data_IF_407726135566
#
_entry.id   IF_407726135566
#
_cell.length_a   1.000
_cell.length_b   1.000
_cell.length_c   1.000
_cell.angle_alpha   90.00
_cell.angle_beta   90.00
_cell.angle_gamma   90.00
#
_symmetry.space_group_name_H-M   'P 1'
#
loop_
_entity.id
_entity.type
_entity.pdbx_description
1 polymer ?
#
# COMPACT_ATOMS: atom_id res chain seq x y z
N UNK A 1 -13.98 39.56 -30.89
CA UNK A 1 -14.97 38.34 -30.06
C UNK A 1 -14.41 36.62 -30.16
N UNK A 2 -13.67 36.11 -28.80
CA UNK A 2 -12.56 34.63 -29.03
C UNK A 2 -14.10 34.23 -29.73
N UNK A 3 -13.55 33.17 -30.37
CA UNK A 3 -14.42 32.41 -30.95
C UNK A 3 -15.05 31.38 -30.02
N UNK A 4 -16.11 30.46 -30.04
CA UNK A 4 -17.19 29.81 -29.41
C UNK A 4 -16.77 28.72 -28.98
N UNK A 5 -15.47 28.12 -28.25
CA UNK A 5 -14.95 27.15 -28.47
C UNK A 5 -15.25 25.97 -27.28
N UNK A 6 -15.47 24.72 -27.77
CA UNK A 6 -15.49 23.68 -26.62
C UNK A 6 -14.28 23.12 -25.46
N UNK A 7 -14.32 23.31 -24.78
CA UNK A 7 -12.92 22.77 -23.83
C UNK A 7 -12.90 21.48 -23.01
N UNK A 8 -11.56 20.53 -23.48
CA UNK A 8 -11.93 19.16 -23.31
C UNK A 8 -11.30 19.37 -22.19
N UNK A 9 -11.73 18.39 -20.59
CA UNK A 9 -10.77 18.06 -19.21
C UNK A 9 -10.85 16.64 -18.82
N UNK A 10 -9.52 16.30 -18.50
CA UNK A 10 -9.54 15.40 -18.23
C UNK A 10 -9.71 15.13 -16.14
N UNK A 11 -10.16 14.16 -16.19
CA UNK A 11 -10.65 13.40 -14.41
C UNK A 11 -9.73 12.40 -14.21
N UNK A 12 -8.52 12.55 -13.54
CA UNK A 12 -8.29 11.16 -13.10
C UNK A 12 -8.10 11.30 -11.00
N UNK A 13 -8.58 10.27 -10.68
CA UNK A 13 -9.19 9.83 -9.49
C UNK A 13 -8.73 8.49 -9.04
N UNK A 14 -8.47 8.38 -7.46
CA UNK A 14 -8.57 7.34 -6.68
C UNK A 14 -6.91 6.49 -7.28
N UNK A 15 -5.92 7.44 -7.21
CA UNK A 15 -4.90 6.22 -7.97
C UNK A 15 -3.78 5.74 -7.00
N UNK A 16 -4.20 6.20 -5.97
CA UNK A 16 -3.65 5.21 -4.49
C UNK A 16 -2.03 4.99 -4.33
N UNK A 17 -1.66 5.95 -5.13
CA UNK A 17 -0.07 5.25 -5.01
C UNK A 17 0.89 5.60 -4.24
N UNK A 18 1.80 4.74 -3.77
CA UNK A 18 2.59 4.82 -2.72
C UNK A 18 4.11 5.49 -3.14
N UNK A 19 4.94 5.36 -2.22
CA UNK A 19 6.84 5.35 -2.29
C UNK A 19 6.84 4.53 -2.94
N UNK A 20 6.66 3.51 -2.32
CA UNK A 20 6.90 2.13 -3.44
C UNK A 20 6.26 1.95 -4.71
N UNK A 21 7.13 2.19 -5.93
CA UNK A 21 6.21 1.56 -7.02
C UNK A 21 5.66 0.20 -7.46
N UNK A 22 6.33 -0.67 -6.59
CA UNK A 22 5.75 -1.99 -6.55
C UNK A 22 4.39 -2.14 -6.05
N UNK A 23 4.09 -0.89 -5.30
CA UNK A 23 2.97 -1.11 -4.38
C UNK A 23 1.63 -1.59 -5.36
N UNK A 24 0.70 -2.35 -4.75
CA UNK A 24 -0.41 -3.15 -5.10
C UNK A 24 -1.51 -2.41 -4.50
N UNK A 25 -2.96 -2.01 -5.02
CA UNK A 25 -4.01 -1.74 -4.40
C UNK A 25 -4.83 -2.70 -4.85
N UNK A 26 -5.49 -3.98 -3.63
CA UNK A 26 -6.44 -5.09 -4.50
C UNK A 26 -6.14 -5.52 -5.40
N UNK A 27 -4.69 -5.90 -5.75
CA UNK A 27 -4.09 -6.90 -7.23
C UNK A 27 -3.87 -6.40 -7.87
N UNK A 28 -3.76 -5.11 -8.14
CA UNK A 28 -3.61 -3.62 -9.05
C UNK A 28 -2.46 -3.50 -8.49
N UNK A 29 -1.02 -3.12 -9.33
CA UNK A 29 0.04 -2.20 -9.56
C UNK A 29 -0.25 -0.82 -9.66
N UNK A 30 -0.21 0.38 -8.77
CA UNK A 30 -1.03 1.44 -8.62
C UNK A 30 -0.26 2.25 -9.85
N UNK A 31 1.21 2.33 -9.89
CA UNK A 31 2.20 3.21 -10.55
C UNK A 31 1.80 2.61 -12.24
N UNK A 32 1.43 1.12 -12.24
CA UNK A 32 1.62 0.18 -13.62
C UNK A 32 0.00 1.07 -14.52
N UNK A 33 -0.60 0.91 -13.67
CA UNK A 33 -2.37 1.35 -14.02
C UNK A 33 -2.66 2.52 -14.19
N UNK A 34 -1.94 3.80 -13.34
CA UNK A 34 -1.94 5.09 -13.48
C UNK A 34 -1.08 4.81 -14.84
N UNK A 35 -0.33 4.57 -15.36
CA UNK A 35 0.95 4.92 -16.50
C UNK A 35 0.15 4.26 -17.70
N UNK A 36 -0.69 3.15 -17.73
CA UNK A 36 -1.89 2.81 -18.81
C UNK A 36 -2.74 3.73 -18.86
N UNK A 37 -3.16 3.93 -17.67
CA UNK A 37 -4.40 5.54 -17.66
C UNK A 37 -3.85 6.37 -18.97
N UNK A 38 -2.90 7.21 -18.22
CA UNK A 38 -2.68 8.33 -18.86
C UNK A 38 -1.74 8.20 -20.65
N UNK A 39 -1.18 6.70 -20.37
CA UNK A 39 -1.04 6.53 -22.14
C UNK A 39 -2.33 6.05 -22.97
N UNK A 40 -3.23 5.72 -22.21
CA UNK A 40 -4.94 5.87 -22.83
C UNK A 40 -5.95 7.65 -23.33
N UNK A 41 -5.37 8.29 -22.54
CA UNK A 41 -5.52 9.35 -22.24
C UNK A 41 -4.83 10.27 -23.50
N UNK A 42 -3.55 10.02 -23.31
CA UNK A 42 -2.73 10.79 -24.23
C UNK A 42 -3.15 10.34 -25.69
N UNK A 43 -3.72 8.57 -25.71
CA UNK A 43 -4.30 8.42 -27.16
C UNK A 43 -5.42 8.99 -27.80
N UNK A 44 -6.37 9.36 -26.73
CA UNK A 44 -7.43 9.99 -27.20
C UNK A 44 -7.48 11.47 -27.35
N UNK A 45 -7.08 12.02 -27.15
CA UNK A 45 -6.80 13.73 -27.42
C UNK A 45 -5.69 14.74 -26.31
N UNK A 46 -4.94 15.52 -26.57
CA UNK A 46 -4.84 16.18 -25.46
C UNK A 46 -5.75 17.06 -24.82
N UNK A 47 -6.39 17.71 -23.51
CA UNK A 47 -7.09 18.45 -22.98
C UNK A 47 -6.45 19.60 -22.61
N UNK A 48 -7.40 20.79 -22.56
CA UNK A 48 -6.96 21.88 -21.99
C UNK A 48 -6.92 21.83 -20.73
N UNK A 49 -7.40 20.92 -19.50
CA UNK A 49 -6.83 20.81 -18.52
C UNK A 49 -6.91 19.49 -17.91
N UNK A 50 -6.37 19.10 -16.72
CA UNK A 50 -6.45 18.20 -16.43
C UNK A 50 -7.17 18.36 -14.91
N UNK A 51 -8.04 17.48 -13.77
CA UNK A 51 -7.92 17.37 -12.79
C UNK A 51 -8.34 16.12 -11.75
N UNK A 52 -7.54 16.48 -10.95
CA UNK A 52 -7.15 15.32 -10.15
C UNK A 52 -7.86 15.15 -8.95
N UNK A 53 -8.81 14.43 -8.22
CA UNK A 53 -10.09 14.17 -7.61
C UNK A 53 -10.29 13.90 -6.36
N UNK A 54 -8.74 13.04 -5.84
CA UNK A 54 -8.29 12.89 -4.62
C UNK A 54 -7.86 11.45 -4.47
N UNK A 55 -7.74 10.76 -3.71
CA UNK A 55 -6.93 9.55 -3.13
C UNK A 55 -5.70 9.02 -4.19
N UNK A 56 -5.01 10.45 -4.34
CA UNK A 56 -3.85 10.34 -5.27
C UNK A 56 -2.67 9.66 -4.50
N UNK A 57 -2.54 9.63 -3.34
CA UNK A 57 -1.41 8.72 -2.38
C UNK A 57 -2.50 8.05 -1.44
N UNK A 58 -1.98 6.57 -1.29
CA UNK A 58 -2.09 5.80 -0.44
C UNK A 58 -1.97 5.82 1.11
N UNK A 59 -0.14 6.57 0.62
CA UNK A 59 0.71 6.52 2.20
C UNK A 59 1.40 8.12 2.61
N UNK A 60 0.61 8.84 1.79
CA UNK A 60 0.64 10.28 1.82
C UNK A 60 2.35 10.96 1.28
N UNK A 61 2.81 10.39 1.05
CA UNK A 61 4.56 9.97 1.07
C UNK A 61 4.69 11.73 -0.24
N UNK A 62 5.76 12.24 -0.62
CA UNK A 62 5.87 13.06 -1.30
C UNK A 62 6.29 12.29 -2.68
N UNK A 63 7.15 11.14 -2.46
CA UNK A 63 7.55 10.32 -3.68
C UNK A 63 6.18 9.70 -4.43
N UNK A 64 4.98 9.90 -3.25
CA UNK A 64 3.71 9.24 -4.45
C UNK A 64 3.06 10.81 -5.45
N UNK A 65 3.36 11.49 -4.48
CA UNK A 65 3.05 13.09 -5.26
C UNK A 65 3.68 13.69 -6.40
N UNK A 66 5.05 13.57 -6.51
CA UNK A 66 6.05 13.65 -7.20
C UNK A 66 5.49 12.66 -8.13
N UNK A 67 5.59 11.66 -8.27
CA UNK A 67 4.79 10.24 -9.60
C UNK A 67 3.77 10.65 -9.85
N UNK A 68 2.96 11.51 -9.15
CA UNK A 68 1.13 11.13 -9.68
C UNK A 68 1.45 12.35 -10.24
N UNK A 69 2.22 13.50 -10.47
CA UNK A 69 2.40 15.13 -11.18
C UNK A 69 3.12 14.31 -12.54
N UNK A 70 4.47 13.51 -12.47
CA UNK A 70 5.20 13.09 -13.06
C UNK A 70 4.73 12.46 -14.80
N UNK A 71 3.53 11.53 -13.92
CA UNK A 71 3.13 10.77 -15.16
C UNK A 71 2.03 11.52 -15.86
N UNK A 72 1.58 12.07 -14.90
CA UNK A 72 -0.07 13.32 -15.35
C UNK A 72 -0.45 14.47 -16.04
N UNK A 73 0.89 15.36 -15.83
CA UNK A 73 1.37 16.22 -16.49
C UNK A 73 1.62 16.38 -17.69
N UNK A 74 0.89 17.51 -17.98
CA UNK A 74 1.23 18.00 -20.14
C UNK A 74 1.68 18.92 -19.82
N UNK A 75 3.09 19.22 -20.70
CA UNK A 75 3.51 20.80 -21.00
C UNK A 75 2.09 21.76 -21.69
N UNK A 76 2.58 22.67 -20.57
CA UNK A 76 1.29 23.65 -21.30
C UNK A 76 -0.27 23.58 -20.67
N UNK A 77 -0.19 22.53 -20.05
CA UNK A 77 -1.66 21.93 -19.46
C UNK A 77 -2.02 22.00 -18.40
N UNK A 78 -3.03 22.86 -17.86
CA UNK A 78 -3.06 23.12 -15.99
C UNK A 78 -3.14 22.17 -15.26
N UNK A 79 -2.97 21.80 -14.23
CA UNK A 79 -3.14 20.53 -13.58
C UNK A 79 -3.68 20.98 -12.10
N UNK A 80 -5.11 21.06 -11.86
CA UNK A 80 -5.75 21.15 -10.76
C UNK A 80 -5.37 19.92 -10.02
N UNK A 81 -5.51 19.31 -8.42
CA UNK A 81 -6.27 18.62 -7.90
C UNK A 81 -6.56 18.56 -6.43
N UNK A 82 -6.90 18.01 -5.94
CA UNK A 82 -7.59 18.02 -4.35
C UNK A 82 -7.51 16.76 -3.50
N UNK A 83 -7.23 17.13 -2.16
CA UNK A 83 -7.04 16.17 -1.62
C UNK A 83 -8.40 14.98 -1.43
N UNK A 84 -8.28 13.41 -1.08
CA UNK A 84 -9.53 12.60 -0.89
C UNK A 84 -8.94 12.32 0.71
N UNK A 85 -9.84 11.35 1.43
CA UNK A 85 -9.70 10.41 2.50
C UNK A 85 -7.98 9.91 2.94
N UNK A 86 -7.37 9.30 1.80
CA UNK A 86 -6.47 8.59 1.80
C UNK A 86 -5.43 9.56 1.82
N UNK A 87 -5.61 11.04 1.63
CA UNK A 87 -3.98 12.09 1.25
C UNK A 87 -3.70 12.58 2.21
N UNK A 88 -2.61 12.87 2.16
CA UNK A 88 -2.48 14.20 3.35
C UNK A 88 -1.93 15.51 2.56
N UNK A 89 -3.21 16.25 2.62
CA UNK A 89 -3.75 17.43 2.18
C UNK A 89 -2.03 18.62 2.56
N UNK A 90 -1.38 18.47 4.04
CA UNK A 90 -0.22 19.47 3.50
C UNK A 90 1.06 19.02 3.12
N UNK A 91 1.33 17.96 2.46
CA UNK A 91 2.16 17.21 2.04
C UNK A 91 1.80 17.70 0.43
N UNK A 92 0.46 17.42 0.52
CA UNK A 92 0.10 17.83 -1.63
C UNK A 92 0.17 19.13 -1.83
N UNK A 93 0.03 20.05 -0.67
CA UNK A 93 0.30 21.66 -1.13
C UNK A 93 1.40 21.86 -1.21
N UNK A 94 2.72 21.39 -0.03
CA UNK A 94 3.62 21.57 -0.29
C UNK A 94 4.22 20.97 -1.91
N UNK A 95 3.55 19.87 -2.41
CA UNK A 95 4.12 19.36 -3.51
C UNK A 95 3.28 20.37 -4.92
N UNK A 96 2.28 21.32 -4.38
CA UNK A 96 1.26 21.57 -5.11
C UNK A 96 2.29 22.96 -5.95
N UNK A 97 2.06 23.41 -7.05
CA UNK A 97 2.77 24.94 -7.20
C UNK A 97 1.69 25.86 -6.76
N UNK A 98 2.25 27.28 -6.41
CA UNK A 98 0.63 28.14 -6.45
C UNK A 98 0.41 28.41 -7.63
N UNK A 99 -0.81 27.35 -7.62
CA UNK A 99 -1.79 27.98 -8.96
C UNK A 99 -3.28 28.78 -8.36
N UNK A 100 -3.53 29.68 -8.82
CA UNK A 100 -4.73 30.51 -8.82
C UNK A 100 -6.15 29.40 -9.14
N UNK A 101 -6.99 29.93 -8.17
CA UNK A 101 -8.36 28.97 -8.17
C UNK A 101 -9.37 30.32 -8.16
N UNK A 102 -10.33 29.93 -8.73
CA UNK A 102 -10.50 28.66 -9.72
C UNK A 102 -9.98 28.65 -11.06
N UNK A 103 -9.71 27.80 -11.70
CA UNK A 103 -8.93 27.45 -13.26
C UNK A 103 -10.23 28.20 -14.12
N UNK A 104 -9.72 29.07 -14.68
CA UNK A 104 -10.74 29.59 -15.92
C UNK A 104 -10.62 29.16 -17.47
N UNK A 105 -11.46 28.87 -18.25
CA UNK A 105 -11.43 27.84 -19.40
C UNK A 105 -12.48 29.00 -19.45
N UNK A 106 -12.28 30.39 -20.60
CA UNK A 106 -13.14 31.07 -21.43
C UNK A 106 -14.42 31.13 -19.95
N UNK A 107 -15.98 30.84 -20.38
CA UNK A 107 -16.74 30.85 -19.78
C UNK A 107 -16.42 30.16 -18.20
N UNK A 108 -16.20 29.12 -18.24
CA UNK A 108 -16.17 28.07 -17.41
C UNK A 108 -15.15 28.23 -16.19
N UNK A 109 -15.64 27.93 -14.82
CA UNK A 109 -14.84 27.94 -13.67
C UNK A 109 -14.78 26.77 -13.12
N UNK A 110 -13.72 26.23 -13.06
CA UNK A 110 -13.04 25.05 -12.41
C UNK A 110 -12.89 25.33 -10.87
N UNK A 111 -13.97 25.04 -10.02
CA UNK A 111 -13.53 25.06 -8.67
C UNK A 111 -13.34 23.62 -7.93
N UNK A 112 -11.98 23.14 -7.40
CA UNK A 112 -11.70 22.46 -6.34
C UNK A 112 -12.40 22.88 -5.02
N UNK A 113 -12.64 21.40 -4.30
CA UNK A 113 -13.13 22.08 -2.62
C UNK A 113 -12.35 20.27 -2.28
N UNK A 114 -11.84 20.91 -1.59
CA UNK A 114 -11.17 20.12 -0.28
C UNK A 114 -12.26 19.91 0.96
N UNK A 115 -13.14 18.41 0.70
CA UNK A 115 -14.04 17.52 1.47
C UNK A 115 -13.69 16.77 2.96
N UNK A 116 -12.20 16.56 2.88
CA UNK A 116 -11.12 15.76 3.75
C UNK A 116 -11.84 15.94 5.55
N UNK A 117 -11.86 14.87 5.95
CA UNK A 117 -12.41 15.44 7.45
C UNK A 117 -11.03 14.25 8.19
N UNK A 118 -9.85 14.85 8.55
CA UNK A 118 -9.27 14.47 9.48
C UNK A 118 -9.63 13.05 10.24
N UNK A 119 -8.79 11.87 10.04
CA UNK A 119 -9.40 10.41 10.91
C UNK A 119 -10.76 9.97 10.80
N UNK A 120 -11.09 10.65 9.42
CA UNK A 120 -12.53 9.62 8.95
C UNK A 120 -12.17 9.84 7.35
N UNK A 121 -13.12 8.86 7.00
CA UNK A 121 -13.00 8.38 5.55
C UNK A 121 -14.17 8.95 4.99
N UNK A 122 -15.59 9.17 6.02
CA UNK A 122 -16.49 10.84 5.21
C UNK A 122 -16.34 11.89 5.00
N UNK A 123 -16.81 12.30 4.57
CA UNK A 123 -16.00 14.12 3.63
C UNK A 123 -17.20 14.88 4.47
N UNK A 124 -16.92 16.02 4.63
CA UNK A 124 -18.18 17.08 5.05
C UNK A 124 -16.99 18.47 4.48
N UNK A 125 -17.83 19.46 4.07
CA UNK A 125 -17.39 20.26 3.39
C UNK A 125 -18.04 21.47 4.91
N UNK A 126 -16.67 22.75 5.06
CA UNK A 126 -17.01 23.28 6.59
C UNK A 126 -17.84 24.88 5.71
N UNK A 127 -18.44 25.40 6.50
CA UNK A 127 -18.88 26.63 6.35
C UNK A 127 -18.87 27.64 5.45
N UNK A 128 -17.10 27.69 5.41
CA UNK A 128 -16.55 28.44 4.66
C UNK A 128 -16.12 28.63 3.84
N UNK A 129 -16.02 27.41 3.20
CA UNK A 129 -16.00 26.94 1.83
C UNK A 129 -17.40 26.75 1.50
N UNK A 130 -18.28 26.42 1.30
CA UNK A 130 -19.71 26.38 1.09
C UNK A 130 -20.45 27.96 1.02
N UNK A 131 -19.48 28.79 1.77
CA UNK A 131 -20.23 30.47 1.61
C UNK A 131 -18.67 30.97 0.51
N UNK A 132 -18.10 30.30 0.56
CA UNK A 132 -17.15 31.21 -0.95
C UNK A 132 -17.51 30.58 -1.57
N UNK A 133 -17.99 29.26 -1.99
CA UNK A 133 -18.61 28.47 -3.34
C UNK A 133 -19.78 29.63 -3.62
N UNK A 134 -20.35 29.64 -2.65
CA UNK A 134 -22.07 30.56 -3.05
C UNK A 134 -21.25 31.81 -3.97
N UNK A 135 -20.96 32.65 -3.29
CA UNK A 135 -20.02 33.97 -3.51
C UNK A 135 -19.95 33.24 -4.98
N UNK A 136 -18.83 32.68 -5.55
CA UNK A 136 -18.32 31.97 -6.33
C UNK A 136 -19.30 31.92 -7.77
N UNK A 137 -20.45 31.48 -7.68
CA UNK A 137 -21.76 30.99 -7.74
C UNK A 137 -22.12 32.05 -8.37
N UNK A 138 -22.59 33.50 -7.18
CA UNK A 138 -23.09 34.21 -7.22
C UNK A 138 -22.50 35.19 -8.56
N UNK A 139 -21.05 35.17 -8.39
CA UNK A 139 -19.99 35.67 -9.28
C UNK A 139 -20.42 35.34 -10.89
N UNK A 140 -20.64 34.10 -10.95
CA UNK A 140 -20.85 33.67 -12.09
C UNK A 140 -21.84 33.91 -12.81
N UNK A 141 -23.20 33.73 -11.89
CA UNK A 141 -24.44 34.24 -12.47
C UNK A 141 -24.53 35.60 -12.91
N UNK A 142 -23.86 36.35 -12.33
CA UNK A 142 -24.46 37.48 -12.80
C UNK A 142 -23.56 37.78 -14.08
N UNK A 143 -22.71 36.89 -14.81
CA UNK A 143 -22.08 37.02 -15.89
C UNK A 143 -22.69 36.29 -16.74
N UNK A 144 -22.90 35.37 -16.42
CA UNK A 144 -24.14 34.20 -17.42
C UNK A 144 -23.00 33.49 -17.48
N UNK A 145 -21.70 33.04 -16.41
CA UNK A 145 -20.72 32.30 -17.06
C UNK A 145 -21.28 30.30 -16.40
N UNK A 146 -20.21 29.65 -16.28
CA UNK A 146 -20.71 28.21 -16.08
C UNK A 146 -19.84 27.76 -14.91
N UNK A 147 -19.91 26.40 -14.05
CA UNK A 147 -19.12 26.24 -13.07
C UNK A 147 -19.41 24.88 -12.75
N UNK A 148 -18.13 24.26 -13.30
CA UNK A 148 -17.33 22.82 -12.50
C UNK A 148 -17.02 22.83 -11.59
N UNK A 149 -17.32 21.85 -10.61
CA UNK A 149 -17.68 21.82 -9.21
C UNK A 149 -16.69 20.59 -8.83
N UNK A 150 -15.73 20.49 -8.23
CA UNK A 150 -15.01 19.25 -8.22
C UNK A 150 -14.61 19.02 -6.73
N UNK A 151 -14.98 17.91 -6.22
CA UNK A 151 -14.61 17.31 -5.16
C UNK A 151 -14.68 15.86 -4.94
N UNK A 152 -13.73 15.28 -3.50
CA UNK A 152 -13.55 14.11 -3.81
C UNK A 152 -14.94 12.97 -3.65
N UNK A 153 -15.11 13.05 -2.01
CA UNK A 153 -16.49 12.13 -1.87
C UNK A 153 -17.95 12.75 -2.38
N UNK A 154 -18.75 11.75 -2.68
CA UNK A 154 -20.17 11.90 -3.34
C UNK A 154 -21.15 12.46 -2.77
N UNK A 155 -21.58 13.16 -3.34
CA UNK A 155 -23.00 14.14 -2.68
C UNK A 155 -23.72 13.32 -2.67
N UNK A 156 -23.82 12.27 -3.59
CA UNK A 156 -25.33 11.08 -3.58
C UNK A 156 -24.90 10.18 -3.29
N UNK A 157 -25.90 9.39 -2.55
CA UNK A 157 -25.83 7.85 -2.76
C UNK A 157 -25.65 7.50 -3.81
N UNK A 158 -24.72 6.09 -3.63
CA UNK A 158 -24.69 5.06 -5.32
C UNK A 158 -25.72 4.28 -4.70
N UNK A 159 -26.44 3.66 -3.67
CA UNK A 159 -26.92 2.85 -3.73
C UNK A 159 -26.00 1.12 -3.13
N UNK A 160 -24.64 1.45 -3.23
CA UNK A 160 -23.98 0.82 -2.56
C UNK A 160 -23.70 1.00 -1.09
N UNK A 161 -24.46 0.50 -0.09
CA UNK A 161 -24.37 0.61 1.31
C UNK A 161 -23.23 0.77 2.19
N UNK A 162 -21.99 0.29 1.45
CA UNK A 162 -21.19 0.59 2.78
C UNK A 162 -20.38 1.70 2.44
N UNK A 163 -20.49 1.95 0.53
CA UNK A 163 -19.85 3.38 0.26
C UNK A 163 -20.67 4.23 0.85
N UNK A 164 -22.06 4.18 0.77
CA UNK A 164 -23.24 5.05 1.38
C UNK A 164 -23.24 5.38 3.10
N UNK A 165 -21.78 4.70 3.79
CA UNK A 165 -21.64 4.80 4.58
C UNK A 165 -20.24 6.12 5.18
N UNK A 166 -19.96 6.65 4.10
CA UNK A 166 -18.56 7.07 4.03
C UNK A 166 -18.15 8.23 2.88
N UNK A 167 -20.26 8.59 2.69
CA UNK A 167 -20.54 9.71 1.89
C UNK A 167 -20.23 11.18 2.11
N UNK A 168 -20.20 11.86 1.30
CA UNK A 168 -20.25 13.80 1.95
C UNK A 168 -21.29 14.08 2.46
N UNK A 169 -21.27 14.00 4.03
CA UNK A 169 -22.42 13.94 5.16
C UNK A 169 -23.27 14.92 4.60
N UNK A 170 -22.76 16.36 3.65
CA UNK A 170 -23.68 17.67 3.91
C UNK A 170 -23.43 17.67 2.23
N UNK A 171 -23.42 16.54 1.39
CA UNK A 171 -23.94 16.39 0.08
C UNK A 171 -24.96 16.73 0.04
N UNK A 172 -26.20 16.61 0.27
CA UNK A 172 -27.86 17.45 0.12
C UNK A 172 -27.90 18.94 0.08
N UNK A 173 -27.08 19.68 1.28
CA UNK A 173 -26.88 20.89 1.48
C UNK A 173 -26.21 21.39 0.54
N UNK A 174 -25.17 20.88 -0.40
CA UNK A 174 -24.37 21.40 -1.26
C UNK A 174 -25.27 21.31 -2.60
N UNK A 175 -25.52 20.26 -2.94
CA UNK A 175 -26.46 20.28 -4.52
C UNK A 175 -28.12 21.22 -4.17
N UNK A 176 -28.32 21.72 -2.92
CA UNK A 176 -29.59 22.21 -2.31
C UNK A 176 -29.36 23.51 -3.15
N UNK A 177 -28.20 23.90 -2.68
CA UNK A 177 -27.12 25.18 -2.76
C UNK A 177 -27.12 25.49 -4.53
N UNK A 178 -26.21 24.18 -5.15
CA UNK A 178 -25.80 24.46 -6.65
C UNK A 178 -26.70 24.67 -7.18
N UNK A 179 -28.59 23.84 -7.37
CA UNK A 179 -29.38 24.20 -7.77
C UNK A 179 -29.90 25.17 -7.68
N UNK A 180 -30.00 26.37 -6.73
CA UNK A 180 -30.41 27.42 -7.15
C UNK A 180 -29.22 28.95 -7.78
N UNK A 181 -28.42 28.14 -8.05
CA UNK A 181 -27.61 29.12 -8.87
C UNK A 181 -27.22 28.69 -10.66
N UNK A 182 -28.07 29.08 -11.59
CA UNK A 182 -28.38 28.66 -12.74
C UNK A 182 -26.66 28.18 -13.74
N UNK A 183 -25.66 28.79 -12.78
CA UNK A 183 -23.99 28.66 -13.67
C UNK A 183 -23.43 27.79 -13.19
N UNK A 184 -24.38 26.50 -12.35
CA UNK A 184 -23.70 25.44 -11.50
C UNK A 184 -24.39 24.45 -12.75
N UNK A 185 -23.44 23.79 -13.84
CA UNK A 185 -23.99 22.85 -14.63
C UNK A 185 -23.31 21.21 -14.49
N UNK A 186 -22.25 20.91 -13.87
CA UNK A 186 -21.50 19.57 -12.86
C UNK A 186 -21.11 19.52 -12.07
N UNK A 187 -21.14 18.78 -11.07
CA UNK A 187 -20.27 18.60 -10.76
C UNK A 187 -19.67 16.90 -10.77
N UNK A 188 -18.49 17.06 -10.42
CA UNK A 188 -17.11 15.50 -10.79
C UNK A 188 -17.04 15.58 -9.17
N UNK A 189 -16.41 14.14 -9.07
CA UNK A 189 -16.22 13.59 -7.48
C UNK A 189 -15.51 12.00 -8.25
N UNK A 190 -14.49 11.60 -6.75
CA UNK A 190 -13.96 10.27 -6.95
C UNK A 190 -14.32 9.32 -5.91
N UNK A 191 -13.85 8.90 -4.94
CA UNK A 191 -13.90 8.15 -3.50
C UNK A 191 -14.99 6.45 -4.49
N UNK A 192 -15.68 6.29 -5.12
CA UNK A 192 -16.61 4.93 -5.60
C UNK A 192 -16.05 4.33 -5.93
N UNK A 193 -14.79 4.35 -6.89
CA UNK A 193 -13.80 3.67 -7.79
C UNK A 193 -15.05 3.07 -8.56
N UNK A 194 -16.08 3.78 -9.36
CA UNK A 194 -16.36 3.61 -10.63
C UNK A 194 -17.81 4.51 -11.47
N UNK A 195 -17.74 4.35 -12.55
CA UNK A 195 -19.48 5.15 -13.06
C UNK A 195 -20.16 5.25 -12.62
N UNK A 196 -20.49 6.71 -12.16
CA UNK A 196 -22.14 6.97 -11.64
C UNK A 196 -22.41 8.24 -12.64
N UNK A 197 -23.64 8.02 -12.79
CA UNK A 197 -24.17 9.12 -13.62
C UNK A 197 -25.62 10.05 -13.25
N UNK A 198 -25.69 11.06 -12.70
CA UNK A 198 -27.26 11.28 -12.46
C UNK A 198 -27.07 12.97 -12.85
N UNK A 199 -28.59 13.28 -12.97
CA UNK A 199 -28.69 14.76 -12.99
C UNK A 199 -29.84 14.81 -11.71
N UNK A 200 -29.65 16.07 -11.21
CA UNK A 200 -30.36 16.66 -9.67
C UNK A 200 -30.44 17.91 -10.48
N UNK A 201 -31.37 18.54 -10.22
CA UNK A 201 -31.94 19.64 -11.43
C UNK A 201 -31.35 20.20 -12.47
N UNK A 202 -30.45 21.76 -12.44
CA UNK A 202 -29.72 21.73 -13.34
C UNK A 202 -28.34 21.36 -13.37
N UNK A 203 -27.84 20.20 -12.16
CA UNK A 203 -26.03 19.91 -11.82
C UNK A 203 -26.47 18.62 -12.50
N UNK A 204 -25.41 18.18 -13.55
CA UNK A 204 -25.25 16.78 -13.94
C UNK A 204 -24.02 16.13 -12.29
N UNK A 205 -24.44 15.07 -11.91
CA UNK A 205 -23.28 14.67 -10.77
C UNK A 205 -23.06 13.38 -11.42
N UNK A 206 -21.36 13.32 -11.42
CA UNK A 206 -20.85 12.22 -12.38
C UNK A 206 -19.45 12.10 -11.27
N UNK A 207 -19.64 10.55 -11.25
CA UNK A 207 -18.42 10.06 -10.74
C UNK A 207 -18.13 9.08 -11.32
N UNK A 208 -16.57 8.98 -10.87
CA UNK A 208 -15.65 8.66 -12.09
C UNK A 208 -14.74 7.07 -11.77
N UNK A 209 -14.68 6.63 -12.61
CA UNK A 209 -13.70 5.28 -12.37
C UNK A 209 -12.77 5.63 -11.70
N UNK A 210 -12.05 4.65 -10.68
CA UNK A 210 -10.83 4.52 -10.69
C UNK A 210 -8.99 4.65 -11.46
N UNK A 211 -7.94 5.33 -11.00
CA UNK A 211 -6.98 4.77 -12.10
C UNK A 211 -6.07 3.05 -11.83
N UNK A 212 -7.20 2.75 -11.06
CA UNK A 212 -6.60 1.49 -10.16
C UNK A 212 -7.74 0.39 -9.65
N UNK A 213 -7.51 -0.26 -8.48
CA UNK A 213 -8.93 -1.30 -8.68
C UNK A 213 -10.02 -0.80 -8.45
N UNK A 214 -11.48 -1.18 -9.08
CA UNK A 214 -12.77 -0.90 -8.56
C UNK A 214 -13.34 -1.20 -7.71
N UNK A 215 -14.77 -0.63 -7.29
CA UNK A 215 -15.30 -0.95 -6.37
C UNK A 215 -16.45 -1.68 -7.29
N UNK A 216 -17.76 -3.04 -6.89
CA UNK A 216 -18.47 -3.04 -7.20
C UNK A 216 -19.55 -2.18 -6.91
N UNK A 217 -20.51 -1.55 -7.99
CA UNK A 217 -22.00 -0.60 -7.64
C UNK A 217 -22.80 -1.46 -6.81
N UNK A 218 -23.72 -1.00 -6.02
CA UNK A 218 -24.72 -1.84 -5.32
C UNK A 218 -24.30 -2.65 -4.06
N UNK A 219 -23.07 -2.88 -3.75
CA UNK A 219 -22.91 -3.62 -3.13
C UNK A 219 -23.29 -3.78 -1.83
N UNK A 220 -23.55 -4.56 -0.76
CA UNK A 220 -23.99 -4.52 0.59
C UNK A 220 -22.58 -4.58 1.98
N UNK A 221 -21.96 -5.36 0.88
CA UNK A 221 -20.52 -4.86 1.81
C UNK A 221 -19.04 -4.56 0.88
N UNK A 222 -18.43 -3.99 1.50
CA UNK A 222 -16.98 -3.94 0.77
C UNK A 222 -16.93 -5.28 0.00
N UNK A 223 -16.90 -4.54 -2.13
CA UNK A 223 -16.62 -5.88 -2.79
C UNK A 223 -15.91 -4.92 -4.21
N UNK A 224 -14.74 -5.74 -4.58
CA UNK A 224 -14.39 -5.37 -5.64
C UNK A 224 -14.86 -5.88 -7.02
N UNK A 225 -14.95 -4.59 -7.81
CA UNK A 225 -15.37 -5.02 -9.27
C UNK A 225 -14.76 -5.88 -10.10
N UNK A 226 -15.10 -7.22 -10.30
CA UNK A 226 -13.97 -7.81 -10.73
C UNK A 226 -15.40 -8.17 -12.23
N UNK A 227 -16.39 -7.43 -12.92
CA UNK A 227 -17.06 -7.75 -13.62
C UNK A 227 -16.07 -7.42 -15.31
N UNK A 228 -15.97 -8.12 -15.87
CA UNK A 228 -14.61 -7.65 -16.82
C UNK A 228 -15.25 -6.37 -18.27
N UNK A 229 -16.24 -6.14 -17.96
CA UNK A 229 -17.08 -5.02 -18.67
C UNK A 229 -16.59 -3.20 -18.04
N UNK A 230 -16.18 -3.70 -16.77
CA UNK A 230 -15.66 -2.43 -15.70
C UNK A 230 -14.97 -2.23 -14.50
N UNK A 231 -14.48 -3.62 -14.71
CA UNK A 231 -12.96 -3.95 -13.31
C UNK A 231 -11.87 -2.89 -13.47
N UNK A 232 -11.73 -3.07 -15.29
CA UNK A 232 -10.56 -2.27 -15.60
C UNK A 232 -10.18 -0.64 -15.08
N UNK A 233 -8.99 -0.39 -14.69
CA UNK A 233 -8.38 0.98 -14.67
C UNK A 233 -9.16 1.66 -15.38
N UNK A 234 -9.50 3.26 -15.08
CA UNK A 234 -10.13 4.26 -16.24
C UNK A 234 -9.63 5.78 -16.01
N UNK A 235 -10.59 6.60 -16.84
CA UNK A 235 -10.40 8.34 -16.49
C UNK A 235 -11.69 8.05 -17.12
N UNK A 236 -12.28 9.83 -16.84
CA UNK A 236 -13.17 10.25 -17.29
C UNK A 236 -12.85 11.85 -17.93
N UNK A 237 -13.47 11.96 -19.12
CA UNK A 237 -12.70 13.38 -20.26
C UNK A 237 -14.75 13.83 -20.07
N UNK A 238 -14.44 15.31 -20.46
CA UNK A 238 -15.43 16.36 -19.86
C UNK A 238 -15.56 17.17 -21.13
N UNK A 239 -16.60 17.30 -21.79
CA UNK A 239 -16.36 18.50 -22.99
C UNK A 239 -17.56 19.93 -22.73
N UNK A 240 -16.83 20.95 -22.09
CA UNK A 240 -17.15 22.01 -21.62
C UNK A 240 -17.98 22.84 -23.00
N UNK A 241 -19.12 22.75 -22.86
CA UNK A 241 -19.39 23.78 -24.49
C UNK A 241 -19.94 25.13 -23.82
N UNK A 242 -19.89 25.89 -24.75
CA UNK A 242 -20.27 27.37 -24.67
C UNK A 242 -21.15 27.88 -24.47
N UNK A 243 -22.07 26.95 -24.25
CA UNK A 243 -24.02 27.27 -23.80
C UNK A 243 -24.04 26.59 -22.65
N UNK A 244 -23.20 26.14 -22.14
CA UNK A 244 -22.75 25.32 -20.64
C UNK A 244 -23.01 23.91 -20.38
N UNK A 245 -23.42 23.34 -21.74
CA UNK A 245 -23.90 21.69 -21.80
C UNK A 245 -22.16 20.93 -21.45
N UNK A 246 -22.38 20.01 -20.69
CA UNK A 246 -21.37 19.39 -20.65
C UNK A 246 -21.80 17.92 -21.22
N UNK A 247 -20.75 17.66 -21.96
CA UNK A 247 -20.59 15.89 -22.73
C UNK A 247 -19.09 15.39 -21.70
N UNK A 248 -19.94 14.43 -21.31
CA UNK A 248 -18.48 13.55 -20.95
C UNK A 248 -18.99 11.63 -21.32
N UNK A 249 -17.94 10.96 -21.05
CA UNK A 249 -17.41 9.51 -21.06
C UNK A 249 -16.32 9.24 -20.36
N UNK A 250 -16.13 7.65 -20.50
CA UNK A 250 -15.00 6.79 -19.52
C UNK A 250 -14.73 6.43 -20.26
N UNK A 251 -13.35 6.21 -20.71
CA UNK A 251 -12.40 5.22 -21.02
C UNK A 251 -11.66 4.46 -20.07
N UNK A 252 -12.07 3.08 -20.43
CA UNK A 252 -10.80 2.49 -19.67
C UNK A 252 -9.97 1.30 -20.65
N UNK A 253 -8.98 0.90 -19.76
CA UNK A 253 -7.74 0.11 -19.92
C UNK A 253 -8.30 -1.06 -20.42
N UNK A 254 -7.61 -1.70 -21.77
CA UNK A 254 -7.97 -3.18 -22.27
C UNK A 254 -8.13 -4.26 -21.22
N UNK A 255 -9.67 -5.07 -21.34
CA UNK A 255 -9.68 -5.80 -20.34
C UNK A 255 -8.99 -6.86 -20.89
N UNK A 256 -8.55 -7.40 -19.27
CA UNK A 256 -7.58 -8.03 -19.07
C UNK A 256 -5.83 -7.91 -18.38
N UNK A 257 -6.04 -6.31 -18.76
CA UNK A 257 -4.70 -5.83 -18.85
C UNK A 257 -3.94 -6.01 -17.13
N UNK A 258 -5.42 -5.43 -16.11
CA UNK A 258 -5.12 -5.74 -14.56
C UNK A 258 -6.17 -6.62 -14.54
N UNK A 259 -5.37 -7.43 -13.21
CA UNK A 259 -6.38 -8.67 -12.67
C UNK A 259 -6.51 -7.97 -10.96
N UNK A 260 -7.90 -7.28 -11.01
CA UNK A 260 -8.32 -6.52 -9.36
C UNK A 260 -8.95 -8.42 -8.50
N UNK A 261 -8.64 -8.26 -7.68
CA UNK A 261 -8.79 -9.16 -6.68
C UNK A 261 -9.67 -8.90 -5.06
N UNK A 262 -10.87 -9.72 -5.00
CA UNK A 262 -11.20 -9.19 -3.21
C UNK A 262 -10.19 -10.22 -2.39
N UNK A 263 -10.14 -10.98 -2.32
CA UNK A 263 -8.74 -11.61 -1.83
C UNK A 263 -7.88 -10.21 -1.76
N UNK A 264 -7.55 -9.79 -0.68
CA UNK A 264 -6.60 -8.71 -0.35
C UNK A 264 -5.16 -9.52 -0.44
N UNK A 265 -4.59 -8.61 -1.85
CA UNK A 265 -2.74 -9.42 -2.34
C UNK A 265 -2.74 -8.73 -0.82
N UNK A 266 -2.27 -9.97 -0.08
CA UNK A 266 -1.61 -9.46 1.38
C UNK A 266 -0.80 -8.46 0.93
N UNK A 267 -0.93 -7.00 1.26
CA UNK A 267 0.30 -6.85 1.85
C UNK A 267 1.31 -7.58 3.02
N UNK A 268 0.77 -8.74 3.31
CA UNK A 268 1.70 -9.42 4.44
C UNK A 268 3.27 -9.88 3.56
N UNK A 269 4.41 -9.38 4.06
CA UNK A 269 5.92 -10.05 3.70
C UNK A 269 5.77 -11.56 3.56
N UNK A 270 6.74 -11.96 2.91
CA UNK A 270 6.72 -13.24 2.26
C UNK A 270 7.56 -13.40 3.58
N UNK A 271 6.88 -14.97 4.47
CA UNK A 271 7.90 -15.07 5.83
C UNK A 271 8.65 -15.99 5.10
N UNK A 272 9.74 -16.01 5.94
CA UNK A 272 10.97 -17.41 5.49
C UNK A 272 11.29 -17.83 6.79
N UNK A 273 10.89 -18.71 7.31
CA UNK A 273 11.45 -19.73 8.73
C UNK A 273 12.72 -20.36 8.38
N UNK A 274 13.47 -20.40 9.08
CA UNK A 274 14.83 -20.88 9.59
C UNK A 274 15.08 -21.80 10.82
N UNK A 275 15.80 -23.05 10.06
CA UNK A 275 14.97 -24.44 11.45
C UNK A 275 16.67 -24.08 11.89
N UNK A 276 16.96 -24.87 13.18
CA UNK A 276 18.32 -25.49 13.84
C UNK A 276 18.96 -26.27 13.04
N UNK A 277 20.03 -26.18 13.70
CA UNK A 277 21.17 -27.77 13.25
C UNK A 277 20.11 -29.07 13.44
N UNK A 278 20.31 -29.82 12.81
CA UNK A 278 19.74 -31.05 12.71
C UNK A 278 18.27 -31.50 12.79
N UNK A 279 17.77 -29.90 13.04
CA UNK A 279 16.44 -29.74 12.87
C UNK A 279 15.85 -29.98 11.36
N UNK A 280 14.59 -29.92 11.66
CA UNK A 280 13.71 -29.90 9.85
C UNK A 280 12.39 -29.05 10.11
N UNK A 281 11.81 -28.57 8.56
CA UNK A 281 11.00 -27.76 8.47
C UNK A 281 9.34 -29.24 8.93
N UNK A 282 9.64 -30.21 9.47
CA UNK A 282 8.68 -30.72 10.65
C UNK A 282 9.41 -30.86 12.28
N UNK A 283 10.18 -29.89 12.36
CA UNK A 283 10.22 -29.75 13.84
C UNK A 283 8.67 -28.67 14.33
N UNK A 284 8.48 -28.91 15.92
CA UNK A 284 7.46 -28.49 16.75
C UNK A 284 7.24 -26.83 16.21
N UNK A 285 8.50 -25.89 16.48
CA UNK A 285 7.99 -24.82 16.40
C UNK A 285 7.83 -24.62 14.96
N UNK A 286 8.41 -25.26 13.90
CA UNK A 286 8.25 -25.06 12.60
C UNK A 286 6.68 -25.08 12.32
N UNK A 287 6.43 -26.11 12.89
CA UNK A 287 4.74 -26.63 12.28
C UNK A 287 3.89 -26.07 13.14
N UNK A 288 4.16 -25.39 14.62
CA UNK A 288 3.35 -23.90 15.25
C UNK A 288 3.41 -22.74 14.64
N UNK A 289 4.27 -22.48 13.93
CA UNK A 289 4.46 -21.27 13.03
C UNK A 289 3.37 -21.40 11.52
N UNK A 290 3.93 -22.92 11.02
CA UNK A 290 2.82 -23.05 9.91
C UNK A 290 1.73 -22.84 9.98
N UNK A 291 1.11 -23.61 11.10
CA UNK A 291 -0.33 -23.69 11.57
C UNK A 291 -0.81 -22.15 11.52
N UNK A 292 -0.25 -21.43 12.30
CA UNK A 292 -0.36 -19.83 12.43
C UNK A 292 -0.38 -19.36 10.85
N UNK A 293 0.56 -19.55 10.36
CA UNK A 293 0.34 -18.89 9.07
C UNK A 293 -0.97 -19.20 8.58
N UNK A 294 -1.19 -20.45 8.25
CA UNK A 294 -2.61 -21.09 7.76
C UNK A 294 -3.91 -20.33 7.69
N UNK A 295 -3.56 -19.81 9.34
CA UNK A 295 -5.15 -19.86 9.95
C UNK A 295 -5.05 -17.94 9.65
N UNK A 296 -3.87 -17.13 9.66
CA UNK A 296 -3.96 -16.04 9.09
C UNK A 296 -3.40 -15.23 7.86
N UNK A 297 -4.12 -16.87 6.61
CA UNK A 297 -3.61 -16.83 5.76
C UNK A 297 -2.35 -15.65 5.09
N UNK A 298 -1.23 -15.82 5.90
CA UNK A 298 0.27 -15.39 5.78
C UNK A 298 0.83 -16.90 4.69
N UNK A 299 1.23 -16.41 3.74
CA UNK A 299 2.93 -17.09 3.16
C UNK A 299 3.85 -17.24 3.93
N UNK A 300 4.16 -19.16 4.48
CA UNK A 300 5.06 -18.92 4.72
C UNK A 300 6.54 -19.81 4.40
N UNK A 301 7.46 -19.95 3.80
CA UNK A 301 8.29 -20.64 3.42
C UNK A 301 9.29 -21.55 4.78
N UNK A 302 9.23 -22.21 4.43
CA UNK A 302 10.02 -23.56 5.56
C UNK A 302 11.48 -24.54 4.79
N UNK A 303 12.20 -24.20 4.00
CA UNK A 303 13.25 -24.78 3.51
C UNK A 303 13.89 -25.96 4.02
N UNK A 304 14.25 -27.04 3.98
CA UNK A 304 15.08 -27.64 4.20
C UNK A 304 16.44 -27.35 4.54
N UNK A 305 16.96 -27.26 5.28
CA UNK A 305 18.11 -26.67 5.34
C UNK A 305 19.45 -27.98 5.17
N UNK A 306 20.01 -28.54 4.53
CA UNK A 306 20.81 -29.98 4.41
C UNK A 306 22.31 -29.71 3.75
N UNK A 307 22.61 -28.26 3.20
CA UNK A 307 23.89 -28.17 3.05
C UNK A 307 24.78 -27.63 3.69
N UNK A 308 25.90 -27.62 3.26
CA UNK A 308 26.62 -26.43 4.24
C UNK A 308 26.33 -24.88 4.22
N UNK A 309 27.14 -24.34 5.17
CA UNK A 309 26.50 -22.95 5.68
C UNK A 309 26.71 -22.15 4.21
N UNK A 310 27.76 -22.03 3.09
CA UNK A 310 27.59 -21.22 2.03
C UNK A 310 26.80 -21.41 1.24
N UNK A 311 26.71 -22.71 0.45
CA UNK A 311 25.60 -23.35 0.38
C UNK A 311 24.23 -23.04 0.87
N UNK A 312 23.78 -23.13 2.03
CA UNK A 312 23.15 -22.58 2.35
C UNK A 312 22.30 -21.07 2.11
N UNK A 313 23.43 -20.36 2.55
CA UNK A 313 23.13 -18.75 2.53
C UNK A 313 22.67 -18.47 1.14
N UNK A 314 23.24 -18.93 0.05
CA UNK A 314 23.46 -18.73 -1.41
C UNK A 314 21.39 -19.38 -2.10
N UNK A 315 21.25 -20.45 -1.10
CA UNK A 315 19.74 -20.84 -1.54
C UNK A 315 19.04 -19.95 -1.14
N UNK A 316 19.27 -19.77 0.17
CA UNK A 316 18.26 -18.39 0.82
C UNK A 316 18.03 -17.06 0.37
N UNK A 317 18.96 -17.03 0.08
CA UNK A 317 19.55 -15.35 -1.04
C UNK A 317 18.47 -15.67 -2.23
N UNK A 318 17.90 -16.67 -3.07
CA UNK A 318 17.28 -16.38 -3.74
C UNK A 318 16.06 -16.83 -3.71
N UNK A 319 15.81 -17.78 -2.84
CA UNK A 319 14.33 -17.72 -2.39
C UNK A 319 13.72 -16.55 -1.92
N UNK A 320 14.55 -15.83 -1.25
CA UNK A 320 14.57 -14.52 -0.04
C UNK A 320 14.27 -13.38 -1.25
N UNK A 321 14.80 -13.30 -2.56
CA UNK A 321 14.85 -12.20 -3.38
C UNK A 321 13.54 -12.73 -4.43
N UNK A 322 13.06 -13.97 -4.71
CA UNK A 322 11.71 -13.66 -5.43
C UNK A 322 10.80 -14.31 -4.15
N UNK A 323 10.71 -14.34 -3.36
CA UNK A 323 10.03 -13.62 -2.13
C UNK A 323 9.97 -12.19 -2.16
N UNK A 324 10.48 -11.46 -2.19
CA UNK A 324 10.44 -10.22 -2.26
C UNK A 324 9.58 -9.47 -3.46
N UNK A 325 10.39 -9.99 -4.30
CA UNK A 325 9.59 -9.99 -6.18
C UNK A 325 8.25 -10.63 -5.78
N UNK A 326 8.00 -11.43 -4.97
CA UNK A 326 6.24 -11.82 -5.24
C UNK A 326 5.34 -10.60 -4.48
N UNK A 327 6.07 -10.22 -3.16
CA UNK A 327 5.36 -9.95 -2.23
C UNK A 327 5.34 -8.32 -1.75
N UNK A 328 6.89 -7.58 -2.17
CA UNK A 328 6.87 -6.48 -1.92
C UNK A 328 7.52 -6.23 -0.64
N UNK A 329 7.92 -7.55 0.01
CA UNK A 329 8.92 -7.76 0.97
C UNK A 329 8.84 -8.58 1.89
N UNK A 330 9.84 -8.59 2.80
CA UNK A 330 9.93 -10.15 3.31
C UNK A 330 10.47 -9.96 4.82
N UNK A 331 10.28 -11.04 6.08
CA UNK A 331 10.60 -11.59 7.14
C UNK A 331 11.24 -12.35 7.26
N UNK A 332 11.97 -12.50 8.38
CA UNK A 332 12.40 -13.61 8.78
C UNK A 332 11.93 -14.01 10.31
N UNK A 333 11.96 -15.58 10.38
CA UNK A 333 11.79 -16.51 11.93
C UNK A 333 13.43 -17.21 11.52
N UNK A 334 13.79 -17.46 12.82
CA UNK A 334 14.86 -18.13 12.82
C UNK A 334 15.41 -18.58 14.24
N UNK A 335 15.23 -20.25 14.18
CA UNK A 335 15.58 -20.96 15.82
C UNK A 335 16.97 -21.19 15.69
N UNK A 336 17.85 -20.85 16.74
CA UNK A 336 19.20 -22.09 17.33
C UNK A 336 20.38 -21.51 15.88
N UNK A 337 20.69 -22.34 14.73
CA UNK A 337 21.22 -22.05 13.95
C UNK A 337 20.58 -21.61 12.69
N UNK A 338 19.12 -21.54 12.36
CA UNK A 338 18.23 -20.78 11.70
C UNK A 338 17.97 -18.96 12.17
N UNK A 339 18.46 -19.52 13.36
CA UNK A 339 18.81 -17.58 13.97
C UNK A 339 20.20 -17.26 13.73
N UNK A 340 21.26 -17.45 13.26
CA UNK A 340 22.52 -16.85 13.12
C UNK A 340 22.45 -16.69 11.32
N UNK A 341 21.81 -17.48 10.63
CA UNK A 341 21.52 -17.24 9.33
C UNK A 341 20.52 -15.96 9.09
N UNK A 342 19.39 -16.10 9.67
CA UNK A 342 18.09 -15.31 9.87
C UNK A 342 19.16 -13.36 10.47
N UNK A 343 19.72 -13.88 11.15
CA UNK A 343 20.50 -12.75 11.59
C UNK A 343 21.73 -12.27 10.13
N UNK A 344 22.07 -12.99 9.89
CA UNK A 344 22.82 -12.58 8.52
C UNK A 344 22.03 -11.66 7.65
N UNK A 345 21.11 -12.43 7.23
CA UNK A 345 19.89 -12.11 6.09
C UNK A 345 19.14 -11.08 6.66
N UNK A 346 18.67 -10.76 7.54
CA UNK A 346 18.28 -9.58 8.04
C UNK A 346 19.05 -8.33 8.09
N UNK A 347 20.48 -8.67 8.65
CA UNK A 347 21.54 -7.28 8.68
C UNK A 347 21.86 -7.12 6.82
N UNK A 348 21.83 -7.94 5.96
CA UNK A 348 21.99 -7.62 4.88
C UNK A 348 21.29 -6.87 3.91
N UNK A 349 19.87 -7.14 4.51
CA UNK A 349 18.99 -6.66 3.47
C UNK A 349 17.77 -5.53 4.22
N UNK A 350 18.40 -5.80 5.27
CA UNK A 350 17.62 -4.33 5.96
C UNK A 350 16.42 -4.62 6.27
N UNK A 351 15.89 -6.70 7.40
CA UNK A 351 14.33 -7.11 6.94
C UNK A 351 14.45 -7.53 8.61
N UNK A 352 13.24 -7.54 9.22
CA UNK A 352 13.16 -7.65 10.65
C UNK A 352 13.05 -8.94 10.68
N UNK A 353 13.46 -9.55 11.53
CA UNK A 353 13.29 -11.02 12.15
C UNK A 353 13.19 -11.49 13.45
N UNK A 354 12.55 -12.38 13.72
CA UNK A 354 12.53 -12.61 14.85
C UNK A 354 13.07 -14.46 15.76
N UNK A 355 14.11 -14.10 16.35
CA UNK A 355 14.87 -14.56 16.99
C UNK A 355 14.81 -15.47 17.92
N UNK A 356 14.45 -17.31 17.73
CA UNK A 356 14.48 -17.62 18.77
C UNK A 356 15.44 -18.89 19.59
N UNK A 357 15.64 -18.58 20.51
CA UNK A 357 16.75 -18.69 21.08
C UNK A 357 18.26 -18.95 20.29
N UNK A 358 18.72 -18.30 19.84
CA UNK A 358 19.29 -17.69 18.64
C UNK A 358 20.66 -18.43 18.81
N UNK A 359 21.27 -19.69 18.25
CA UNK A 359 23.04 -19.10 18.21
C UNK A 359 23.54 -17.89 17.98
N UNK A 360 24.42 -17.62 18.72
CA UNK A 360 25.73 -16.75 18.54
C UNK A 360 26.95 -16.81 17.88
N UNK A 361 27.54 -17.56 18.23
CA UNK A 361 29.10 -18.15 17.92
C UNK A 361 28.97 -19.30 17.56
N UNK A 362 27.93 -20.07 16.74
CA UNK A 362 27.99 -21.80 16.22
C UNK A 362 29.34 -22.40 15.29
N UNK A 363 30.32 -21.05 15.23
CA UNK A 363 31.55 -21.71 14.64
C UNK A 363 32.32 -22.20 15.57
N UNK A 364 31.85 -22.06 17.07
CA UNK A 364 32.87 -22.28 17.96
C UNK A 364 31.89 -23.79 18.73
N UNK A 365 30.89 -23.19 18.66
CA UNK A 365 30.03 -24.71 18.86
C UNK A 365 30.06 -25.85 18.53
N UNK A 366 30.12 -25.61 17.30
CA UNK A 366 29.88 -26.87 16.82
C UNK A 366 30.94 -27.66 16.21
N UNK A 367 32.13 -27.31 17.14
CA UNK A 367 33.65 -27.72 16.57
C UNK A 367 33.76 -28.50 17.62
N UNK A 368 32.69 -28.94 18.57
CA UNK A 368 32.56 -30.31 19.06
C UNK A 368 31.64 -31.03 18.92
N UNK A 369 30.75 -30.90 17.77
CA UNK A 369 30.26 -31.94 16.86
C UNK A 369 31.26 -32.41 15.21
N UNK A 370 32.15 -32.16 15.25
CA UNK A 370 33.35 -32.38 13.84
C UNK A 370 33.40 -33.62 13.32
N UNK A 371 33.11 -33.69 12.17
CA UNK A 371 32.60 -35.46 11.94
C UNK A 371 31.26 -35.61 11.18
N UNK A 372 30.75 -36.98 11.20
CA UNK A 372 29.81 -37.44 10.30
C UNK A 372 28.27 -37.26 11.97
N UNK A 373 27.40 -36.76 11.50
CA UNK A 373 26.23 -36.00 12.69
C UNK A 373 24.94 -36.80 11.58
N UNK A 374 24.08 -37.32 12.33
CA UNK A 374 22.55 -37.53 11.95
C UNK A 374 21.44 -36.53 12.52
N UNK A 375 20.92 -36.10 11.55
CA UNK A 375 19.36 -35.62 11.80
C UNK A 375 18.78 -36.04 12.49
N UNK A 376 18.09 -35.36 13.82
CA UNK A 376 16.87 -36.39 14.51
C UNK A 376 15.78 -36.85 13.84
N UNK A 377 15.19 -35.81 12.67
CA UNK A 377 13.51 -36.36 11.90
C UNK A 377 13.94 -36.90 10.86
N UNK A 378 14.72 -36.58 10.20
CA UNK A 378 15.54 -37.11 8.92
C UNK A 378 16.00 -38.53 8.82
N UNK A 379 16.66 -38.25 9.44
CA UNK A 379 18.02 -39.95 9.76
C UNK A 379 19.13 -39.49 8.73
N UNK A 380 19.25 -38.53 8.24
CA UNK A 380 20.13 -37.70 7.00
C UNK A 380 21.35 -37.60 8.04
N UNK A 381 22.53 -38.73 7.72
CA UNK A 381 23.80 -38.16 7.81
C UNK A 381 24.63 -37.07 6.95
N UNK A 382 24.93 -36.41 7.95
CA UNK A 382 25.69 -35.11 7.29
C UNK A 382 27.56 -34.74 8.14
N UNK A 383 28.13 -34.06 7.20
CA UNK A 383 29.38 -34.09 7.90
C UNK A 383 29.73 -32.89 8.33
N UNK A 384 29.99 -32.80 9.76
CA UNK A 384 30.68 -30.87 10.19
C UNK A 384 32.28 -31.43 9.80
N UNK A 385 32.44 -30.17 9.13
CA UNK A 385 33.74 -29.95 8.97
C UNK A 385 34.32 -28.34 9.10
N UNK A 386 35.64 -28.72 9.34
CA UNK A 386 36.03 -27.46 9.65
C UNK A 386 36.05 -26.10 8.57
N UNK A 387 35.66 -26.57 7.56
CA UNK A 387 35.46 -25.46 5.90
C UNK A 387 33.99 -24.95 6.38
N UNK A 388 33.60 -25.54 7.10
CA UNK A 388 31.87 -25.04 7.59
C UNK A 388 32.12 -24.57 8.77
N UNK A 389 32.84 -24.18 9.50
CA UNK A 389 33.17 -23.58 10.75
C UNK A 389 33.91 -22.26 10.16
N UNK A 390 34.47 -22.18 8.89
CA UNK A 390 34.98 -20.91 8.38
C UNK A 390 33.85 -20.15 7.78
N UNK A 391 33.10 -21.36 6.99
CA UNK A 391 31.77 -20.98 6.05
C UNK A 391 31.08 -19.49 7.31
N UNK A 392 30.69 -20.01 8.82
CA UNK A 392 29.50 -19.43 9.84
C UNK A 392 30.56 -18.64 9.88
N UNK A 393 31.93 -18.63 10.01
CA UNK A 393 32.65 -17.36 10.28
C UNK A 393 32.58 -16.39 9.40
N UNK A 394 32.58 -16.56 7.90
CA UNK A 394 32.60 -15.27 6.74
C UNK A 394 31.20 -14.97 7.01
N UNK A 395 30.40 -15.51 7.45
CA UNK A 395 29.14 -14.59 7.27
C UNK A 395 28.63 -14.55 8.75
N UNK A 396 29.39 -13.63 9.68
CA UNK A 396 29.74 -13.33 10.96
C UNK A 396 29.22 -12.09 10.93
N UNK A 397 27.87 -11.69 11.78
CA UNK A 397 27.42 -9.97 11.89
C UNK A 397 28.55 -9.62 13.63
N UNK A 398 29.25 -9.29 13.44
CA UNK A 398 29.81 -8.12 14.59
C UNK A 398 28.90 -7.71 15.39
N UNK A 399 28.34 -6.94 14.53
CA UNK A 399 27.00 -5.46 15.04
C UNK A 399 26.60 -5.83 14.06
N UNK A 400 25.04 -5.33 14.61
CA UNK A 400 23.45 -5.17 14.10
C UNK A 400 23.51 -3.90 13.35
N UNK A 401 23.33 -3.54 11.90
CA UNK A 401 23.21 -2.19 11.02
C UNK A 401 21.49 -1.81 11.75
N UNK A 402 20.85 -2.44 12.38
CA UNK A 402 19.36 -1.89 12.51
C UNK A 402 19.02 -3.21 13.67
N UNK A 403 19.59 -2.57 15.10
CA UNK A 403 19.10 -3.17 16.01
C UNK A 403 17.61 -3.66 16.56
N UNK A 404 16.68 -2.52 15.95
CA UNK A 404 15.42 -2.13 16.24
C UNK A 404 14.32 -3.35 15.18
N UNK A 405 15.54 -3.94 14.41
CA UNK A 405 14.23 -4.86 13.35
C UNK A 405 14.78 -5.93 14.33
N UNK A 406 15.27 -6.59 15.24
CA UNK A 406 15.00 -7.63 15.29
C UNK A 406 14.43 -7.98 16.94
N UNK A 407 13.23 -8.45 17.15
CA UNK A 407 13.13 -9.83 18.30
C UNK A 407 13.34 -10.70 18.81
N UNK A 408 14.05 -10.81 19.86
CA UNK A 408 14.81 -11.75 20.26
C UNK A 408 14.21 -12.66 21.29
N UNK A 409 13.49 -13.88 20.90
CA UNK A 409 13.43 -14.68 22.43
C UNK A 409 14.13 -15.29 22.85
N UNK A 410 14.22 -15.72 24.51
CA UNK A 410 15.35 -16.04 25.25
C UNK A 410 14.45 -17.04 25.97
N UNK A 411 15.28 -18.33 26.67
CA UNK A 411 14.65 -19.05 27.97
C UNK A 411 15.67 -19.02 28.60
N UNK A 412 15.83 -18.89 29.38
CA UNK A 412 17.35 -19.59 30.61
C UNK A 412 17.17 -20.91 30.32
N UNK A 413 16.12 -21.29 30.64
CA UNK A 413 16.63 -22.83 31.24
C UNK A 413 17.41 -23.51 29.65
N UNK A 414 17.24 -23.12 28.51
CA UNK A 414 18.20 -23.55 27.59
C UNK A 414 19.70 -23.82 27.81
N UNK A 415 19.56 -25.39 27.86
CA UNK A 415 20.79 -26.52 28.05
C UNK A 415 21.73 -26.71 27.06
N UNK A 416 21.16 -25.99 25.76
CA UNK A 416 22.36 -26.47 24.44
C UNK A 416 23.02 -24.91 24.24
N UNK A 417 22.29 -23.87 24.29
CA UNK A 417 22.87 -22.43 23.66
C UNK A 417 22.76 -21.40 25.40
N UNK A 418 24.06 -20.90 26.02
CA UNK A 418 24.10 -19.58 26.87
C UNK A 418 23.63 -18.35 26.53
N UNK A 419 22.04 -18.88 26.85
CA UNK A 419 21.21 -17.41 26.76
C UNK A 419 21.97 -16.11 26.83
N UNK A 420 23.02 -16.04 27.93
CA UNK A 420 23.57 -14.87 27.87
C UNK A 420 24.58 -14.33 26.94
N UNK A 421 25.09 -15.09 25.97
CA UNK A 421 25.27 -14.80 24.83
C UNK A 421 24.79 -13.73 23.87
N UNK A 422 23.37 -14.30 23.61
CA UNK A 422 22.19 -13.96 22.71
C UNK A 422 21.79 -12.66 23.68
N UNK A 423 21.46 -13.09 24.96
CA UNK A 423 21.09 -11.22 25.57
C UNK A 423 22.21 -9.78 25.45
N UNK A 424 23.67 -10.38 25.56
CA UNK A 424 24.73 -9.40 24.85
C UNK A 424 24.09 -9.18 23.47
N UNK A 425 24.40 -9.84 22.73
CA UNK A 425 24.79 -9.60 20.84
C UNK A 425 23.24 -8.62 20.78
N UNK A 426 22.07 -9.03 21.31
CA UNK A 426 20.95 -8.52 20.77
C UNK A 426 20.36 -7.21 21.70
N UNK A 427 21.42 -6.61 22.79
CA UNK A 427 21.03 -6.20 23.85
C UNK A 427 20.43 -4.98 23.26
N UNK A 428 20.20 -4.10 22.59
CA UNK A 428 19.71 -3.05 21.71
C UNK A 428 18.49 -3.09 21.03
N UNK A 429 17.94 -4.28 20.41
CA UNK A 429 17.13 -5.18 20.01
C UNK A 429 15.79 -5.07 20.83
N UNK A 430 14.58 -6.03 20.59
CA UNK A 430 13.40 -5.90 21.45
C UNK A 430 13.80 -7.77 21.71
N UNK A 431 14.21 -7.84 23.44
CA UNK A 431 14.68 -8.85 24.23
C UNK A 431 13.28 -8.95 24.91
N UNK A 432 13.31 -10.47 24.95
CA UNK A 432 11.54 -10.60 25.51
C UNK A 432 12.86 -11.94 26.51
N UNK A 433 12.84 -12.39 27.56
CA UNK A 433 13.89 -13.77 28.40
C UNK A 433 12.58 -13.52 29.36
N UNK A 434 12.44 -15.57 29.46
CA UNK A 434 11.75 -15.87 29.81
C UNK A 434 12.18 -16.75 30.91
N UNK A 435 11.88 -16.99 31.84
CA UNK A 435 12.82 -17.45 33.24
C UNK A 435 12.21 -19.17 32.97
N UNK A 436 13.20 -19.69 33.13
CA UNK A 436 13.05 -21.69 32.82
C UNK A 436 12.97 -21.84 31.19
N UNK A 437 12.07 -22.75 31.08
CA UNK A 437 12.22 -23.92 29.58
C UNK A 437 13.36 -24.26 29.38
N UNK A 438 13.79 -24.50 27.83
CA UNK A 438 14.77 -25.04 27.28
C UNK A 438 15.36 -25.03 25.64
N UNK A 439 15.91 -25.62 25.10
CA UNK A 439 16.16 -24.96 23.76
C UNK A 439 15.13 -25.64 23.01
N UNK A 440 14.10 -26.44 22.96
CA UNK A 440 12.91 -26.44 22.31
C UNK A 440 12.18 -25.15 22.25
N UNK A 441 12.33 -24.30 23.25
CA UNK A 441 11.28 -23.14 23.26
C UNK A 441 9.92 -22.84 24.02
N UNK A 442 9.89 -23.47 25.14
CA UNK A 442 8.81 -23.98 25.70
C UNK A 442 7.53 -23.15 25.54
N UNK A 443 6.39 -23.46 25.04
CA UNK A 443 5.11 -22.33 25.16
C UNK A 443 5.35 -21.36 23.47
N UNK A 444 5.82 -22.09 22.92
CA UNK A 444 6.38 -20.83 21.67
C UNK A 444 5.06 -20.21 20.89
N UNK A 445 3.65 -21.53 21.05
CA UNK A 445 2.71 -21.07 20.60
C UNK A 445 1.97 -19.84 20.79
N UNK A 446 2.42 -19.94 21.76
CA UNK A 446 1.59 -18.63 22.77
C UNK A 446 2.81 -17.41 22.45
N UNK A 447 3.81 -17.32 21.37
CA UNK A 447 4.33 -16.39 21.26
C UNK A 447 4.19 -15.37 20.02
N UNK A 448 3.06 -16.87 19.01
CA UNK A 448 3.15 -16.51 17.54
C UNK A 448 2.79 -15.44 17.52
N UNK A 449 1.64 -14.63 18.45
CA UNK A 449 0.68 -13.36 18.15
C UNK A 449 1.57 -12.33 17.96
N UNK A 450 2.31 -11.85 19.15
CA UNK A 450 3.11 -10.80 19.30
C UNK A 450 4.66 -10.84 18.57
N UNK A 451 4.69 -12.13 18.29
CA UNK A 451 5.99 -12.30 17.29
C UNK A 451 5.22 -11.80 15.83
N UNK A 452 4.56 -12.08 15.17
CA UNK A 452 3.82 -11.83 14.07
C UNK A 452 3.48 -10.29 14.18
N UNK A 453 2.71 -9.60 15.23
CA UNK A 453 2.50 -8.40 15.44
C UNK A 453 3.72 -7.57 14.90
N UNK A 454 5.03 -7.98 15.62
CA UNK A 454 6.38 -7.18 15.60
C UNK A 454 6.32 -7.29 14.43
N UNK A 455 6.84 -8.62 13.64
CA UNK A 455 7.21 -8.88 12.32
C UNK A 455 6.43 -8.26 10.99
N UNK A 456 4.72 -7.87 11.28
CA UNK A 456 4.07 -7.35 10.32
C UNK A 456 3.88 -5.36 10.67
N UNK A 457 4.38 -5.09 12.11
CA UNK A 457 3.86 -3.75 12.23
C UNK A 457 4.70 -3.03 10.45
N UNK A 458 4.25 -1.62 10.82
CA UNK A 458 5.15 -1.39 9.90
C UNK A 458 6.00 -0.56 10.43
N UNK A 459 6.90 -0.06 9.78
CA UNK A 459 8.21 0.69 10.64
C UNK A 459 7.73 2.05 10.36
N UNK A 460 7.36 2.76 11.37
CA UNK A 460 7.05 4.43 11.08
C UNK A 460 8.84 4.59 10.86
N UNK A 461 9.69 4.87 9.96
CA UNK A 461 10.77 5.40 9.13
C UNK A 461 10.70 7.14 10.15
N UNK A 462 10.86 6.76 11.30
CA UNK A 462 11.47 8.08 11.74
C UNK A 462 12.16 8.88 10.93
N UNK A 463 12.17 9.73 10.10
CA UNK A 463 13.06 10.85 9.78
C UNK A 463 13.53 11.65 10.35
N UNK A 464 14.99 11.57 10.54
CA UNK A 464 16.02 12.22 11.07
C UNK A 464 15.98 13.34 10.44
#
# INVERSE_FOLDING_TARGET
MAASRTYTVFQFTDSHLSADPAACMRGVNTTDSLKAVTALASALALPDAIVATGDLSQDGSEASYSRFREEVSQPNIPLRWLPGNHDDAATMRRCEGAEAQPLRLGKWHIITLDSQVLGAEQGALDAESLKRLEGELAAADAVSEYVLLCVHHNPLRTGAKWMDTIDLTNGAELLAMLNKHPSARALIHGHIHHKFERVVGNVQVLGTPSTCAQFAPQATDFEIDTQPATCQPGFRWLRLHPDGAVETGVERVAAGSFTPSNAARTNTPYVLYLHGFLSSPQSLKAKQALTYCQQQGIEIDIPALTEGPAATIAALRERLEAGIARTGGAVLIGSSLGGYYATYLANHYGLRAALINPAVRPYLLLRDYLGEQRNYHTGAVHEVTEEQMQELLDIEVEMLATPENFRVMLQTGDETLDYTEAATKYAESSLHIHQGGDHSYQGFDNELPQLFAFLLSRTATKAR
#
